data_IF_795119967989
#
_entry.id   IF_795119967989
#
_cell.length_a   1.000
_cell.length_b   1.000
_cell.length_c   1.000
_cell.angle_alpha   90.00
_cell.angle_beta   90.00
_cell.angle_gamma   90.00
#
_symmetry.space_group_name_H-M   'P 1'
#
loop_
_entity.id
_entity.type
_entity.pdbx_description
1 polymer ?
#
# COMPACT_ATOMS: atom_id res chain seq x y z
N UNK A 1 4.62 -2.07 -18.95
CA UNK A 1 4.00 -2.84 -17.47
C UNK A 1 2.93 -2.29 -17.10
N UNK A 2 1.84 -2.50 -16.42
CA UNK A 2 0.23 -1.70 -16.61
C UNK A 2 0.99 -1.05 -15.27
N UNK A 3 0.54 0.71 -14.78
CA UNK A 3 0.64 1.25 -13.80
C UNK A 3 -0.08 0.51 -12.60
N UNK A 4 0.97 0.46 -11.43
CA UNK A 4 0.56 0.50 -10.15
C UNK A 4 1.70 1.63 -9.29
N UNK A 5 0.88 2.54 -8.89
CA UNK A 5 1.72 3.71 -8.52
C UNK A 5 0.79 4.35 -7.38
N UNK A 6 1.76 4.70 -6.48
CA UNK A 6 1.05 5.77 -5.04
C UNK A 6 1.62 7.14 -5.32
N UNK A 7 0.47 8.52 -5.78
CA UNK A 7 1.02 9.83 -5.15
C UNK A 7 0.46 9.89 -3.78
N UNK A 8 1.69 10.63 -3.66
CA UNK A 8 1.46 11.31 -1.81
C UNK A 8 1.33 12.76 -2.06
N UNK A 9 -0.09 12.79 -1.71
CA UNK A 9 -0.38 14.39 -1.92
C UNK A 9 -0.49 14.97 -0.07
N UNK A 10 -0.58 14.06 0.66
CA UNK A 10 0.16 14.88 1.92
C UNK A 10 0.69 13.45 2.84
N UNK A 11 1.49 14.02 3.37
CA UNK A 11 2.34 13.16 4.46
C UNK A 11 2.51 13.46 6.50
N UNK A 12 1.88 14.51 6.73
CA UNK A 12 2.11 15.47 7.16
C UNK A 12 0.46 15.01 8.91
N UNK A 13 1.07 15.22 9.63
CA UNK A 13 -0.36 14.45 10.89
C UNK A 13 -0.75 15.56 11.67
N UNK A 14 -1.93 15.57 11.93
CA UNK A 14 -2.87 16.83 13.00
C UNK A 14 -3.31 17.89 11.67
N UNK A 15 -2.01 18.85 11.49
CA UNK A 15 -2.28 20.19 10.95
C UNK A 15 -1.32 20.10 9.48
N UNK A 16 -1.58 21.16 8.20
CA UNK A 16 -0.90 21.70 7.33
C UNK A 16 0.07 22.30 7.85
N UNK A 17 1.18 22.11 7.56
CA UNK A 17 2.72 23.12 7.66
C UNK A 17 2.99 23.37 6.33
N UNK A 18 4.14 24.27 6.44
CA UNK A 18 5.21 24.80 5.41
C UNK A 18 5.72 23.77 4.28
N UNK A 19 6.17 22.57 5.45
CA UNK A 19 6.61 21.33 4.54
C UNK A 19 5.68 20.02 4.28
N UNK A 20 4.78 19.45 5.00
CA UNK A 20 3.46 18.77 5.25
C UNK A 20 2.24 19.30 4.98
N UNK A 21 1.41 18.40 3.88
CA UNK A 21 -0.33 18.73 3.84
C UNK A 21 -0.48 18.08 4.76
N UNK A 22 -1.66 17.15 5.42
CA UNK A 22 -2.25 16.41 6.29
C UNK A 22 -2.40 15.12 5.38
N UNK A 23 -2.79 14.36 5.75
CA UNK A 23 -2.63 12.73 4.74
C UNK A 23 -3.41 12.64 4.32
N UNK A 24 -2.88 12.11 2.66
CA UNK A 24 -3.57 11.83 1.64
C UNK A 24 -2.72 11.28 0.21
N UNK A 25 -3.21 10.30 0.04
CA UNK A 25 -3.02 9.50 -1.50
C UNK A 25 -3.86 9.19 -2.41
N UNK A 26 -2.72 9.53 -3.75
CA UNK A 26 -3.29 8.83 -4.90
C UNK A 26 -3.27 7.65 -5.30
N UNK A 27 -4.21 6.74 -5.29
CA UNK A 27 -3.59 5.51 -5.70
C UNK A 27 -3.96 5.34 -7.41
N UNK A 28 -3.16 5.15 -8.31
CA UNK A 28 -3.40 4.45 -9.76
C UNK A 28 -3.09 3.34 -9.93
N UNK A 29 -4.24 2.24 -10.18
CA UNK A 29 -3.83 0.80 -10.95
C UNK A 29 -4.78 0.82 -12.02
N UNK A 30 -3.79 0.23 -13.07
CA UNK A 30 -4.50 0.09 -14.65
C UNK A 30 -5.46 1.36 -15.01
N UNK A 31 -5.19 2.87 -14.69
CA UNK A 31 -5.61 3.69 -15.15
C UNK A 31 -7.15 4.18 -14.40
N UNK A 32 -6.98 3.47 -12.89
CA UNK A 32 -8.34 4.06 -12.07
C UNK A 32 -7.88 4.13 -11.19
N UNK A 33 -8.27 5.22 -10.61
CA UNK A 33 -8.14 6.17 -9.58
C UNK A 33 -8.75 6.16 -8.50
N UNK A 34 -7.66 5.69 -6.98
CA UNK A 34 -8.17 5.75 -5.65
C UNK A 34 -7.90 6.75 -5.06
N UNK A 35 -8.37 7.33 -4.24
CA UNK A 35 -8.58 8.38 -3.19
C UNK A 35 -8.08 7.79 -1.96
N UNK A 36 -7.02 8.03 -0.76
CA UNK A 36 -7.18 6.89 0.05
C UNK A 36 -6.83 8.64 1.21
N UNK A 37 -7.46 8.58 2.35
CA UNK A 37 -7.83 10.06 3.13
C UNK A 37 -7.80 11.39 2.38
N UNK A 38 -8.56 12.22 2.58
CA UNK A 38 -8.54 13.66 2.20
C UNK A 38 -8.76 14.89 2.99
N UNK A 39 -7.22 14.57 3.64
CA UNK A 39 -6.99 15.28 4.87
C UNK A 39 -6.99 17.05 4.30
N UNK A 40 -7.35 18.05 5.15
CA UNK A 40 -6.79 19.69 4.77
C UNK A 40 -5.87 19.73 3.52
N UNK A 41 -6.10 20.89 2.41
CA UNK A 41 -4.85 20.57 0.99
C UNK A 41 -5.02 20.12 0.27
N UNK A 42 -5.49 18.35 0.44
CA UNK A 42 -5.61 17.80 -0.71
C UNK A 42 -6.25 17.99 -1.79
N UNK A 43 -7.56 18.74 -1.96
CA UNK A 43 -7.46 19.51 -3.34
C UNK A 43 -6.75 20.41 -4.02
N UNK A 44 -5.51 21.40 -3.20
CA UNK A 44 -4.78 21.86 -3.88
C UNK A 44 -3.94 21.09 -4.18
N UNK A 45 -3.14 19.73 -3.59
CA UNK A 45 -2.09 18.94 -3.65
C UNK A 45 -2.62 18.31 -5.07
N UNK A 46 -4.05 17.82 -5.37
CA UNK A 46 -4.60 16.89 -6.91
C UNK A 46 -3.98 18.46 -7.53
N UNK A 47 -4.14 19.86 -7.79
CA UNK A 47 -4.29 20.71 -8.75
C UNK A 47 -2.79 20.93 -8.92
N UNK A 48 -2.46 20.87 -8.14
CA UNK A 48 -0.74 21.32 -8.09
C UNK A 48 0.18 20.19 -8.76
N UNK A 49 -0.39 18.97 -8.58
CA UNK A 49 0.25 17.76 -9.30
C UNK A 49 0.20 17.41 -10.58
N UNK A 50 -0.84 18.39 -11.09
CA UNK A 50 -1.47 18.13 -12.70
C UNK A 50 -2.15 16.54 -12.88
N UNK A 51 -2.43 15.81 -11.77
CA UNK A 51 -2.78 14.55 -12.30
C UNK A 51 -4.35 14.52 -12.75
N UNK A 52 -4.72 14.06 -13.22
CA UNK A 52 -5.90 13.62 -13.94
C UNK A 52 -6.81 13.34 -13.50
N UNK A 53 -8.08 13.47 -12.05
CA UNK A 53 -8.53 12.73 -11.58
C UNK A 53 -10.10 12.73 -11.92
N UNK A 54 -10.20 12.57 -13.35
CA UNK A 54 -11.32 12.27 -14.10
C UNK A 54 -12.07 10.48 -13.99
N UNK A 55 -11.29 9.68 -13.51
CA UNK A 55 -11.55 8.31 -13.33
C UNK A 55 -11.29 7.88 -11.80
N UNK A 56 -11.47 9.02 -11.05
CA UNK A 56 -11.25 8.66 -9.44
C UNK A 56 -12.83 8.53 -9.19
N UNK A 57 -13.52 7.08 -8.75
CA UNK A 57 -14.89 7.20 -8.76
C UNK A 57 -14.67 6.91 -7.04
N UNK A 58 -13.70 6.50 -6.45
CA UNK A 58 -14.02 6.02 -4.67
C UNK A 58 -12.88 6.35 -4.10
N UNK A 59 -13.48 6.93 -3.01
CA UNK A 59 -12.20 7.39 -2.32
C UNK A 59 -12.58 6.91 -0.52
N UNK A 60 -11.71 6.73 0.38
CA UNK A 60 -11.88 5.59 1.21
C UNK A 60 -11.00 6.46 2.13
N UNK A 61 -11.67 6.60 3.40
CA UNK A 61 -11.50 7.32 4.49
C UNK A 61 -11.37 6.41 5.58
N UNK A 62 -9.63 6.38 6.16
CA UNK A 62 -9.47 5.49 7.54
C UNK A 62 -9.98 5.77 8.68
N UNK A 63 -9.93 6.65 8.91
CA UNK A 63 -10.66 7.40 10.62
C UNK A 63 -11.49 8.60 10.65
N UNK A 64 -12.08 8.90 11.94
CA UNK A 64 -12.65 10.19 12.28
C UNK A 64 -12.14 11.10 12.54
N UNK A 65 -10.88 11.51 12.14
CA UNK A 65 -9.92 12.40 13.05
C UNK A 65 -9.56 13.83 11.31
N UNK A 66 -9.70 14.68 12.06
CA UNK A 66 -9.50 15.89 11.01
C UNK A 66 -8.51 15.99 9.82
N UNK A 67 -7.15 15.56 10.10
CA UNK A 67 -6.31 15.51 8.99
C UNK A 67 -6.53 14.34 8.17
N UNK A 68 -7.41 13.52 8.35
CA UNK A 68 -7.56 12.54 7.18
C UNK A 68 -9.26 12.66 6.46
N UNK A 69 -9.85 13.93 6.99
CA UNK A 69 -11.09 13.68 6.22
C UNK A 69 -11.88 15.52 6.07
N UNK A 70 -10.97 15.99 6.62
CA UNK A 70 -11.45 17.59 6.65
C UNK A 70 -11.47 18.07 4.77
N UNK A 71 -10.20 17.73 4.18
CA UNK A 71 -10.73 18.16 3.08
C UNK A 71 -11.65 17.62 2.11
N UNK A 72 -12.26 17.02 2.44
CA UNK A 72 -13.24 16.14 1.70
C UNK A 72 -14.29 17.21 1.18
N UNK A 73 -14.90 17.97 1.88
CA UNK A 73 -16.13 18.23 1.37
C UNK A 73 -15.79 19.52 0.47
N UNK A 74 -14.52 19.88 0.41
CA UNK A 74 -14.29 21.43 -0.64
C UNK A 74 -14.01 20.52 -1.83
N UNK A 75 -13.31 19.59 -1.66
CA UNK A 75 -13.03 18.40 -3.04
C UNK A 75 -13.99 17.63 -3.45
N UNK A 76 -14.95 17.27 -2.91
CA UNK A 76 -16.36 17.20 -3.67
C UNK A 76 -17.28 18.15 -4.55
N UNK A 77 -16.83 19.50 -3.71
CA UNK A 77 -17.20 20.88 -4.57
C UNK A 77 -16.96 21.39 -6.01
N UNK A 78 -15.42 20.87 -5.53
CA UNK A 78 -14.82 21.09 -6.95
C UNK A 78 -14.69 20.47 -7.81
N UNK A 79 -14.88 19.02 -7.71
CA UNK A 79 -15.02 17.89 -8.73
C UNK A 79 -16.19 17.92 -9.54
N UNK A 80 -17.44 18.44 -8.66
CA UNK A 80 -18.60 19.12 -9.73
C UNK A 80 -18.11 20.39 -10.27
N UNK A 81 -18.22 21.93 -9.57
CA UNK A 81 -17.86 23.05 -10.48
C UNK A 81 -16.67 23.14 -11.75
N UNK A 82 -15.28 22.61 -11.02
CA UNK A 82 -14.31 22.70 -11.94
C UNK A 82 -14.17 21.82 -12.75
N UNK A 83 -14.35 20.24 -12.48
CA UNK A 83 -14.57 19.03 -13.61
C UNK A 83 -15.46 18.85 -14.06
N UNK A 84 -16.42 19.45 -13.82
CA UNK A 84 -18.07 19.04 -14.58
C UNK A 84 -18.26 17.83 -14.01
N UNK A 85 -18.27 16.83 -13.35
CA UNK A 85 -18.33 15.63 -13.00
C UNK A 85 -19.39 15.32 -13.01
N UNK A 86 -19.74 14.19 -13.34
CA UNK A 86 -21.80 14.15 -13.79
C UNK A 86 -21.63 12.76 -12.79
N UNK A 87 -20.68 11.63 -12.76
CA UNK A 87 -20.97 10.44 -12.39
C UNK A 87 -20.70 9.81 -11.22
N UNK A 88 -21.25 9.24 -10.77
CA UNK A 88 -21.85 8.69 -9.48
C UNK A 88 -20.02 8.42 -8.46
N UNK A 89 -19.87 8.80 -7.25
CA UNK A 89 -19.08 8.89 -6.48
C UNK A 89 -19.07 7.69 -5.42
N UNK A 90 -18.45 6.86 -5.16
CA UNK A 90 -18.13 5.71 -4.10
C UNK A 90 -17.22 6.36 -2.93
N UNK A 91 -17.90 6.80 -2.18
CA UNK A 91 -16.89 7.25 -0.45
C UNK A 91 -17.24 6.11 0.46
N UNK A 92 -16.30 5.90 0.88
CA UNK A 92 -16.20 4.69 1.95
C UNK A 92 -16.00 5.73 3.17
N UNK A 93 -16.29 5.64 4.33
CA UNK A 93 -16.11 6.77 5.40
C UNK A 93 -16.50 5.39 6.63
N UNK A 94 -15.99 6.06 8.13
CA UNK A 94 -16.17 5.51 9.32
C UNK A 94 -17.58 5.53 9.54
N UNK A 95 -17.99 4.56 10.27
CA UNK A 95 -19.36 4.27 10.93
C UNK A 95 -19.53 5.96 11.54
N UNK A 96 -18.45 5.85 12.52
CA UNK A 96 -19.33 6.97 13.23
C UNK A 96 -19.31 8.29 12.44
N UNK A 97 -18.67 8.74 11.47
CA UNK A 97 -18.89 10.11 10.33
C UNK A 97 -19.74 9.89 9.57
N UNK A 98 -20.44 8.74 8.95
CA UNK A 98 -21.18 8.82 8.19
C UNK A 98 -22.81 9.58 8.31
N UNK A 99 -23.56 9.89 9.63
CA UNK A 99 -24.55 10.56 9.49
C UNK A 99 -24.06 12.10 9.64
N UNK A 100 -23.16 12.43 10.41
CA UNK A 100 -23.07 13.48 10.43
C UNK A 100 -22.48 14.47 9.06
N UNK A 101 -21.45 13.34 8.35
CA UNK A 101 -21.23 13.91 7.17
C UNK A 101 -22.05 14.11 6.09
N UNK A 102 -23.27 13.40 6.15
CA UNK A 102 -24.62 13.05 4.97
C UNK A 102 -25.17 14.59 5.47
N UNK A 103 -25.33 14.36 6.26
CA UNK A 103 -25.73 16.49 7.15
C UNK A 103 -25.09 17.75 6.60
N UNK A 104 -23.93 17.42 6.86
CA UNK A 104 -23.54 18.50 6.07
C UNK A 104 -23.01 18.74 4.77
N UNK A 105 -22.70 17.35 3.91
CA UNK A 105 -23.08 17.37 2.38
C UNK A 105 -23.99 18.27 2.32
N UNK A 106 -25.43 17.89 2.52
CA UNK A 106 -26.52 18.48 2.45
C UNK A 106 -27.15 19.74 2.66
N UNK A 107 -26.41 20.25 3.48
CA UNK A 107 -26.41 21.67 3.66
C UNK A 107 -25.29 22.39 3.05
N UNK A 108 -24.07 21.92 3.36
CA UNK A 108 -23.07 22.93 2.65
C UNK A 108 -22.75 22.74 0.92
N UNK A 109 -22.87 21.70 0.49
CA UNK A 109 -22.76 21.48 -0.90
C UNK A 109 -23.55 21.28 -1.41
N UNK A 110 -23.66 22.24 -2.81
CA UNK A 110 -24.37 21.83 -3.96
C UNK A 110 -23.69 20.70 -4.84
N UNK A 111 -23.56 19.68 -4.99
CA UNK A 111 -22.71 18.64 -5.77
C UNK A 111 -23.64 18.42 -6.98
N UNK A 112 -23.24 18.52 -8.43
CA UNK A 112 -24.48 17.97 -9.19
C UNK A 112 -24.24 16.28 -9.63
N UNK A 113 -23.15 15.61 -9.05
CA UNK A 113 -23.54 13.95 -9.30
C UNK A 113 -23.24 13.76 -7.48
N UNK A 114 -24.13 12.36 -7.81
CA UNK A 114 -24.24 11.39 -6.46
C UNK A 114 -23.32 11.40 -5.93
N UNK A 115 -23.32 11.13 -4.79
CA UNK A 115 -22.47 10.51 -3.38
C UNK A 115 -22.76 9.78 -2.95
N UNK A 116 -22.04 8.13 -2.78
CA UNK A 116 -22.98 7.25 -2.30
C UNK A 116 -21.94 7.17 -1.21
N UNK A 117 -22.39 6.99 -0.01
CA UNK A 117 -21.84 6.92 1.47
C UNK A 117 -21.67 5.23 2.11
N UNK A 118 -20.60 4.63 1.77
CA UNK A 118 -20.38 3.35 2.60
C UNK A 118 -20.03 3.48 4.08
N UNK A 119 -20.69 3.01 4.73
CA UNK A 119 -20.17 3.02 6.71
C UNK A 119 -18.93 1.70 6.09
N UNK A 120 -18.09 2.06 6.94
CA UNK A 120 -16.68 1.15 7.29
C UNK A 120 -16.75 1.18 9.03
N UNK A 121 -16.80 -0.13 9.12
CA UNK A 121 -16.12 -0.82 10.42
C UNK A 121 -14.43 -0.90 10.76
N UNK A 122 -14.00 0.02 11.27
CA UNK A 122 -12.79 -0.05 11.05
C UNK A 122 -12.08 -1.06 12.33
N UNK A 123 -12.76 -1.92 13.07
CA UNK A 123 -12.45 -2.92 13.81
C UNK A 123 -12.50 -4.28 12.69
N UNK A 124 -12.77 -4.18 11.24
CA UNK A 124 -13.24 -5.68 11.19
C UNK A 124 -12.38 -5.72 9.56
N UNK A 125 -12.13 -6.31 9.14
CA UNK A 125 -11.34 -6.81 7.95
C UNK A 125 -12.57 -6.81 7.04
N UNK A 126 -12.89 -5.91 6.02
CA UNK A 126 -14.04 -6.01 4.71
C UNK A 126 -13.34 -6.03 3.57
N UNK A 127 -13.99 -6.36 2.66
CA UNK A 127 -13.81 -6.19 1.68
C UNK A 127 -14.50 -4.71 0.68
N UNK A 128 -14.21 -3.63 0.66
CA UNK A 128 -14.43 -2.66 0.33
C UNK A 128 -15.09 -2.40 -1.50
N UNK A 129 -14.16 -2.90 -2.33
CA UNK A 129 -14.03 -2.88 -3.78
C UNK A 129 -13.55 -3.84 -4.01
N UNK A 130 -14.16 -4.46 -5.33
CA UNK A 130 -13.53 -5.76 -6.34
C UNK A 130 -14.25 -6.11 -7.33
N UNK A 131 -13.34 -6.19 -8.48
CA UNK A 131 -13.62 -6.11 -9.78
C UNK A 131 -12.16 -7.67 -10.67
N UNK A 132 -12.78 -7.76 -11.50
CA UNK A 132 -11.97 -9.41 -12.40
C UNK A 132 -10.31 -8.74 -12.48
N UNK A 133 -9.69 -7.60 -11.56
CA UNK A 133 -8.32 -7.32 -12.04
C UNK A 133 -7.62 -6.75 -10.16
N UNK A 134 -8.47 -6.50 -9.54
CA UNK A 134 -8.05 -6.24 -8.27
C UNK A 134 -8.97 -6.19 -6.86
N UNK A 135 -8.42 -6.06 -5.66
CA UNK A 135 -8.91 -5.89 -4.77
C UNK A 135 -8.96 -4.87 -3.82
N UNK A 136 -9.78 -4.13 -2.97
CA UNK A 136 -9.26 -3.51 -1.73
C UNK A 136 -10.04 -3.36 -0.23
N UNK A 137 -9.24 -3.90 0.74
CA UNK A 137 -10.00 -4.45 1.65
C UNK A 137 -9.54 -3.71 3.40
N UNK A 138 -10.09 -3.59 3.95
CA UNK A 138 -9.79 -3.01 5.58
C UNK A 138 -8.40 -3.60 6.14
N UNK A 139 -7.61 -3.34 6.82
CA UNK A 139 -6.55 -3.76 7.53
C UNK A 139 -6.80 -3.15 8.85
N UNK A 140 -7.90 -3.76 9.95
CA UNK A 140 -8.15 -3.57 11.07
C UNK A 140 -6.52 -3.02 11.83
N UNK A 141 -6.56 -1.51 12.36
CA UNK A 141 -5.53 -0.93 13.27
C UNK A 141 -5.95 -0.93 14.27
N UNK A 142 -4.62 -0.04 15.15
CA UNK A 142 -5.17 0.15 16.93
C UNK A 142 -4.63 1.72 17.02
N UNK A 143 -5.70 2.35 17.20
CA UNK A 143 -5.64 3.00 17.32
C UNK A 143 -6.84 4.31 18.60
N UNK A 144 -6.64 5.44 18.59
CA UNK A 144 -7.54 6.44 20.38
C UNK A 144 -9.71 6.04 19.80
N UNK A 145 -9.34 6.00 18.22
CA UNK A 145 -10.89 5.37 17.29
C UNK A 145 -10.87 4.99 16.48
N UNK A 146 -11.85 4.22 15.90
CA UNK A 146 -11.67 2.63 15.42
C UNK A 146 -11.47 3.77 14.14
N UNK A 147 -10.36 2.76 13.46
CA UNK A 147 -9.59 2.96 12.84
C UNK A 147 -9.01 1.86 11.95
N UNK A 148 -8.93 1.65 10.42
CA UNK A 148 -8.58 0.81 9.95
C UNK A 148 -7.36 1.29 8.33
N UNK A 149 -6.71 0.42 7.76
CA UNK A 149 -5.57 0.73 6.80
C UNK A 149 -6.05 0.26 5.42
N UNK A 150 -5.69 0.04 4.57
CA UNK A 150 -6.54 -0.26 3.10
C UNK A 150 -5.11 -1.39 2.48
N UNK A 151 -5.63 -2.26 1.74
CA UNK A 151 -4.96 -3.12 1.24
C UNK A 151 -5.61 -3.27 -0.38
N UNK A 152 -4.59 -2.69 -1.00
CA UNK A 152 -4.31 -2.93 -2.91
C UNK A 152 -3.79 -4.20 -2.86
N UNK A 153 -5.46 -5.15 -3.83
CA UNK A 153 -4.09 -6.40 -4.42
C UNK A 153 -4.74 -6.48 -5.94
N UNK A 154 -3.64 -7.10 -6.69
CA UNK A 154 -3.89 -7.03 -8.45
C UNK A 154 -4.03 -8.33 -7.70
N UNK A 155 -4.98 -8.97 -9.20
CA UNK A 155 -5.04 -10.58 -8.99
C UNK A 155 -4.49 -11.22 -10.22
N UNK A 156 -4.31 -12.11 -9.60
CA UNK A 156 -3.94 -13.22 -11.02
C UNK A 156 -4.14 -12.90 -12.15
N UNK A 157 -3.46 -12.96 -13.06
CA UNK A 157 -4.32 -12.67 -15.10
C UNK A 157 -4.73 -14.49 -15.40
N UNK A 158 -5.76 -14.41 -16.37
CA UNK A 158 -6.03 -15.48 -16.68
C UNK A 158 -5.15 -16.05 -17.38
N UNK A 159 -5.19 -17.50 -17.67
CA UNK A 159 -3.89 -18.03 -18.19
C UNK A 159 -3.78 -17.98 -20.10
N UNK A 160 -2.90 -17.86 -20.50
CA UNK A 160 -2.43 -16.87 -21.75
C UNK A 160 -2.83 -18.58 -23.13
N UNK A 161 -3.59 -18.04 -23.88
CA UNK A 161 -4.02 -19.24 -24.95
C UNK A 161 -2.94 -18.94 -25.47
N UNK A 162 -2.27 -20.31 -25.96
CA UNK A 162 -1.55 -20.73 -27.09
C UNK A 162 -2.17 -21.10 -28.52
N UNK A 163 -2.19 -20.00 -29.30
CA UNK A 163 -2.95 -20.37 -30.62
C UNK A 163 -2.39 -20.93 -31.35
N UNK A 164 -0.67 -21.14 -31.55
CA UNK A 164 -0.32 -22.52 -32.26
C UNK A 164 -0.48 -23.70 -31.68
N UNK A 165 -0.97 -24.12 -30.63
CA UNK A 165 -0.87 -25.45 -30.06
C UNK A 165 -2.47 -25.67 -30.51
N UNK A 166 -3.38 -24.97 -30.35
CA UNK A 166 -5.06 -25.16 -30.71
C UNK A 166 -5.01 -25.07 -31.99
N UNK A 167 -4.25 -24.67 -33.18
CA UNK A 167 -4.34 -24.63 -34.48
C UNK A 167 -3.77 -25.94 -34.85
N UNK A 168 -2.58 -26.36 -34.10
CA UNK A 168 -2.21 -27.68 -34.60
C UNK A 168 -3.05 -29.23 -33.97
N UNK A 169 -3.79 -28.41 -33.05
CA UNK A 169 -5.17 -29.76 -32.78
C UNK A 169 -6.19 -29.52 -33.43
N UNK A 170 -6.26 -28.53 -34.64
CA UNK A 170 -7.09 -28.01 -35.44
C UNK A 170 -8.81 -27.56 -34.93
N UNK A 171 -8.15 -26.90 -34.07
CA UNK A 171 -9.11 -26.23 -33.01
C UNK A 171 -9.63 -24.89 -33.74
N UNK A 172 -10.83 -24.69 -34.21
CA UNK A 172 -11.57 -23.55 -34.58
C UNK A 172 -11.04 -22.37 -34.11
N UNK A 173 -10.83 -21.13 -34.72
CA UNK A 173 -10.68 -19.73 -33.48
C UNK A 173 -11.83 -19.35 -32.67
N UNK A 174 -13.00 -19.57 -33.71
CA UNK A 174 -14.31 -19.39 -32.27
C UNK A 174 -14.33 -19.62 -31.12
N UNK A 175 -13.68 -21.28 -30.97
CA UNK A 175 -13.71 -21.81 -29.78
C UNK A 175 -12.62 -21.30 -28.54
N UNK A 176 -11.41 -20.25 -28.94
CA UNK A 176 -10.77 -19.63 -28.40
C UNK A 176 -11.11 -19.11 -27.17
N UNK A 177 -12.16 -18.27 -27.04
CA UNK A 177 -13.02 -17.75 -26.23
C UNK A 177 -12.77 -18.28 -24.94
N UNK A 178 -13.82 -19.90 -25.27
CA UNK A 178 -13.82 -20.66 -24.32
C UNK A 178 -12.75 -21.36 -24.11
N UNK A 179 -11.46 -21.73 -24.44
CA UNK A 179 -10.29 -21.96 -23.85
C UNK A 179 -9.94 -21.13 -22.96
N UNK A 180 -9.77 -19.63 -23.29
CA UNK A 180 -9.48 -18.50 -22.36
C UNK A 180 -10.01 -18.49 -20.96
N UNK A 181 -11.73 -19.03 -21.07
CA UNK A 181 -12.07 -18.58 -20.18
C UNK A 181 -12.26 -19.99 -19.01
N UNK A 182 -11.10 -21.28 -19.33
CA UNK A 182 -10.26 -22.22 -18.56
C UNK A 182 -11.46 -23.47 -19.17
N UNK A 183 -12.06 -23.63 -20.39
CA UNK A 183 -12.75 -24.52 -20.74
C UNK A 183 -11.75 -25.26 -21.20
N UNK A 184 -12.00 -27.13 -21.15
CA UNK A 184 -11.17 -27.69 -22.24
C UNK A 184 -11.53 -27.95 -23.40
N UNK A 185 -10.95 -28.53 -24.44
CA UNK A 185 -11.67 -29.03 -25.49
C UNK A 185 -11.44 -30.60 -26.15
N UNK A 186 -13.07 -30.94 -26.37
CA UNK A 186 -12.83 -32.15 -27.64
C UNK A 186 -12.98 -31.99 -28.35
N UNK A 187 -12.06 -33.19 -29.14
CA UNK A 187 -11.93 -32.94 -30.80
C UNK A 187 -12.80 -33.94 -31.06
N UNK A 188 -13.13 -33.77 -32.55
CA UNK A 188 -14.21 -34.73 -33.19
C UNK A 188 -14.09 -36.34 -32.96
N UNK A 189 -13.18 -36.52 -32.86
CA UNK A 189 -12.92 -38.11 -32.18
C UNK A 189 -13.38 -38.82 -30.83
N UNK A 190 -13.63 -37.82 -29.92
CA UNK A 190 -14.14 -37.45 -28.46
C UNK A 190 -12.51 -37.61 -27.50
N UNK A 191 -11.54 -37.34 -28.13
CA UNK A 191 -10.38 -37.07 -27.33
C UNK A 191 -10.69 -35.74 -26.42
N UNK A 192 -10.69 -35.62 -25.12
CA UNK A 192 -10.07 -33.70 -24.64
C UNK A 192 -9.11 -34.09 -24.85
N UNK A 193 -8.57 -32.70 -24.82
CA UNK A 193 -7.58 -31.81 -24.58
C UNK A 193 -8.01 -31.02 -23.42
N UNK A 194 -6.87 -30.98 -22.48
CA UNK A 194 -6.49 -30.46 -21.18
C UNK A 194 -6.49 -28.71 -21.50
N UNK A 195 -7.27 -27.86 -20.95
CA UNK A 195 -6.75 -26.45 -21.01
C UNK A 195 -5.85 -25.98 -20.37
N UNK A 196 -4.92 -26.87 -19.87
CA UNK A 196 -3.37 -26.53 -19.46
C UNK A 196 -2.64 -26.40 -20.54
N UNK A 197 -2.87 -27.55 -21.88
CA UNK A 197 -2.09 -27.99 -22.66
C UNK A 197 -2.26 -26.43 -23.84
N UNK A 198 -3.64 -26.37 -23.98
CA UNK A 198 -4.01 -25.30 -25.07
C UNK A 198 -3.19 -23.52 -24.38
N UNK A 199 -3.03 -23.42 -23.05
CA UNK A 199 -2.90 -22.35 -22.53
C UNK A 199 -1.82 -22.31 -21.51
N UNK A 200 -0.81 -21.43 -21.48
CA UNK A 200 0.17 -21.03 -20.66
C UNK A 200 0.00 -20.32 -19.27
N UNK A 201 0.57 -20.17 -18.23
CA UNK A 201 0.62 -19.45 -17.14
C UNK A 201 0.96 -18.10 -17.58
N UNK A 202 0.47 -17.10 -17.00
CA UNK A 202 0.46 -15.20 -17.25
C UNK A 202 1.63 -15.50 -16.63
N UNK A 203 2.51 -14.84 -17.22
CA UNK A 203 3.94 -13.88 -16.55
C UNK A 203 4.03 -12.72 -15.67
N UNK A 204 2.36 -12.14 -15.54
CA UNK A 204 2.21 -11.52 -14.73
C UNK A 204 2.16 -11.78 -13.17
N UNK A 205 2.71 -11.02 -12.37
CA UNK A 205 2.81 -11.31 -11.11
C UNK A 205 1.95 -9.85 -10.09
N UNK A 206 1.10 -10.26 -9.47
CA UNK A 206 -0.08 -9.55 -8.63
C UNK A 206 1.02 -8.99 -8.05
N UNK A 207 0.89 -7.46 -7.73
CA UNK A 207 1.22 -6.57 -6.86
C UNK A 207 0.77 -5.99 -6.09
N UNK A 208 0.81 -5.54 -4.89
CA UNK A 208 0.32 -5.43 -3.51
C UNK A 208 0.38 -4.26 -2.62
N UNK A 209 -0.24 -3.57 -2.65
CA UNK A 209 -0.12 -2.06 -1.37
C UNK A 209 -0.92 -1.89 -0.34
N UNK A 210 -0.43 -1.73 0.82
CA UNK A 210 -0.77 -1.34 1.99
C UNK A 210 -0.44 -0.30 2.59
N UNK A 211 -1.49 0.21 3.19
CA UNK A 211 -1.55 1.82 3.49
C UNK A 211 -1.93 1.75 5.22
N UNK A 212 -1.26 1.58 5.83
CA UNK A 212 -1.13 1.60 7.70
C UNK A 212 -0.90 3.16 7.95
N UNK A 213 -2.31 4.30 8.13
CA UNK A 213 -2.01 5.17 9.05
C UNK A 213 -2.61 4.98 10.77
N UNK A 214 -2.02 6.10 11.04
CA UNK A 214 -2.98 5.85 12.42
C UNK A 214 -2.86 4.73 13.27
N UNK A 215 -1.68 4.28 13.86
CA UNK A 215 -1.95 2.75 14.51
C UNK A 215 -0.76 3.04 15.98
N UNK A 216 -0.70 2.91 17.28
CA UNK A 216 0.05 1.96 18.08
C UNK A 216 0.88 0.85 17.18
N UNK A 217 1.67 0.80 17.88
CA UNK A 217 2.17 -0.59 17.55
C UNK A 217 1.80 -1.67 17.61
N UNK A 218 1.77 -2.38 16.77
CA UNK A 218 0.76 -3.48 16.06
C UNK A 218 0.78 -4.58 15.82
N UNK A 219 1.41 -5.48 16.00
CA UNK A 219 1.92 -7.02 15.39
C UNK A 219 1.25 -7.91 15.44
N UNK A 220 0.18 -7.93 15.64
CA UNK A 220 -1.12 -8.79 14.82
C UNK A 220 -1.80 -8.03 13.73
N UNK A 221 -1.43 -6.85 12.98
CA UNK A 221 -1.14 -6.58 11.73
C UNK A 221 -0.04 -7.43 10.90
N UNK A 222 0.61 -8.15 10.92
CA UNK A 222 1.52 -8.56 10.36
C UNK A 222 1.10 -9.84 9.22
N UNK A 223 0.06 -10.51 10.09
CA UNK A 223 -0.20 -11.74 9.12
C UNK A 223 -1.30 -10.73 7.78
N UNK A 224 -1.80 -9.76 7.94
CA UNK A 224 -2.52 -9.14 7.03
C UNK A 224 -1.93 -8.68 5.83
N UNK A 225 -0.75 -8.35 6.60
CA UNK A 225 -0.17 -7.25 5.16
C UNK A 225 1.54 -8.34 4.84
N UNK A 226 1.20 -9.64 5.27
CA UNK A 226 2.48 -10.62 4.93
C UNK A 226 3.04 -10.52 3.33
N UNK A 227 4.18 -10.38 3.35
CA UNK A 227 4.41 -10.44 1.84
C UNK A 227 4.09 -8.86 0.61
N UNK A 228 3.64 -7.87 1.49
CA UNK A 228 3.33 -6.87 0.33
C UNK A 228 4.25 -6.38 -0.63
N UNK A 229 4.37 -5.67 -1.71
CA UNK A 229 5.41 -5.23 -2.62
C UNK A 229 5.53 -3.79 -2.10
N UNK A 230 4.37 -3.19 -1.10
CA UNK A 230 4.62 -1.86 -0.66
C UNK A 230 4.14 -1.80 0.69
N UNK A 231 4.79 -1.53 1.49
CA UNK A 231 4.22 -0.77 2.72
C UNK A 231 3.80 0.60 3.26
N UNK A 232 3.18 1.64 3.16
CA UNK A 232 3.02 2.89 4.14
C UNK A 232 2.63 2.49 5.24
N UNK A 233 3.45 3.22 6.34
CA UNK A 233 3.23 2.77 7.68
C UNK A 233 3.66 4.11 8.31
N UNK A 234 2.66 4.61 9.30
CA UNK A 234 2.89 5.90 9.69
C UNK A 234 4.20 5.33 10.62
N UNK A 235 5.11 6.63 10.88
CA UNK A 235 5.67 6.95 12.05
C UNK A 235 5.53 8.17 12.35
N UNK A 236 5.03 8.64 13.37
CA UNK A 236 4.44 9.99 14.07
C UNK A 236 5.32 10.54 14.59
N UNK A 237 6.22 9.58 15.10
CA UNK A 237 7.43 9.66 16.19
C UNK A 237 8.78 9.36 15.75
N UNK A 238 9.96 9.64 16.23
CA UNK A 238 11.17 8.88 16.61
C UNK A 238 11.27 8.15 17.61
N UNK A 239 11.83 6.59 18.16
CA UNK A 239 12.47 6.28 19.35
C UNK A 239 12.75 7.33 20.57
N UNK A 240 13.19 8.31 20.04
CA UNK A 240 13.02 9.51 21.29
C UNK A 240 11.86 10.01 21.85
N UNK A 241 11.08 9.28 21.69
CA UNK A 241 9.60 9.94 21.89
C UNK A 241 8.20 8.22 21.58
N UNK A 242 8.76 7.64 21.72
CA UNK A 242 7.85 6.17 22.01
C UNK A 242 6.58 6.47 22.86
N UNK A 243 7.04 7.03 23.91
CA UNK A 243 5.83 7.25 25.48
C UNK A 243 5.09 8.27 24.59
N UNK A 244 5.60 9.14 24.29
CA UNK A 244 4.39 9.99 23.47
C UNK A 244 3.69 9.25 22.17
N UNK A 245 4.01 8.47 21.50
CA UNK A 245 3.53 7.50 20.10
C UNK A 245 2.75 6.89 21.23
N UNK A 246 3.35 5.62 22.39
CA UNK A 246 2.22 5.55 23.06
C UNK A 246 1.03 5.92 23.37
N UNK A 247 1.25 7.18 24.03
CA UNK A 247 0.12 8.06 24.61
C UNK A 247 -0.61 8.34 23.53
N UNK A 248 -0.40 9.08 22.47
CA UNK A 248 -1.08 9.10 21.32
C UNK A 248 -1.85 7.87 20.63
N UNK A 249 -1.49 6.94 20.78
CA UNK A 249 -1.68 5.81 19.34
C UNK A 249 -1.51 5.82 18.30
N UNK A 250 0.03 6.29 18.21
CA UNK A 250 1.08 6.31 16.96
C UNK A 250 1.92 5.62 17.37
N UNK A 251 2.72 5.00 16.14
CA UNK A 251 4.30 3.99 16.39
C UNK A 251 5.21 4.92 15.91
N UNK A 252 6.69 4.59 16.18
CA UNK A 252 7.73 5.66 15.89
C UNK A 252 8.27 4.50 14.39
N UNK A 253 8.97 5.52 13.90
CA UNK A 253 9.70 4.80 12.65
C UNK A 253 10.80 3.24 12.95
N UNK A 254 10.97 3.06 14.34
CA UNK A 254 11.81 1.78 14.79
C UNK A 254 10.47 1.14 14.42
N UNK A 255 9.19 1.05 15.01
CA UNK A 255 8.01 0.36 14.71
C UNK A 255 7.38 -0.04 13.86
N UNK A 256 7.39 0.72 12.94
CA UNK A 256 7.30 0.80 11.26
C UNK A 256 8.11 -0.22 10.64
N UNK A 257 9.45 -0.06 11.00
CA UNK A 257 10.38 -0.78 10.67
C UNK A 257 10.63 -2.32 10.98
N UNK A 258 9.87 -2.54 12.57
CA UNK A 258 9.92 -4.22 13.17
C UNK A 258 8.72 -4.99 12.27
N UNK A 259 7.52 -3.75 12.10
CA UNK A 259 6.76 -4.39 11.36
C UNK A 259 6.48 -5.02 10.09
N UNK A 260 7.59 -3.74 9.24
CA UNK A 260 7.75 -3.73 7.67
C UNK A 260 8.52 -5.34 7.54
N UNK A 261 9.91 -5.59 8.55
CA UNK A 261 10.68 -6.72 8.69
C UNK A 261 9.58 -7.99 8.94
N UNK A 262 9.00 -7.83 9.96
CA UNK A 262 8.35 -8.98 10.58
C UNK A 262 7.23 -9.70 9.08
N UNK A 263 6.88 -8.90 8.70
CA UNK A 263 5.71 -9.11 7.51
C UNK A 263 6.22 -9.55 6.06
N UNK A 264 7.41 -8.79 6.24
CA UNK A 264 8.37 -9.53 4.80
C UNK A 264 8.04 -8.47 3.77
N UNK A 265 8.18 -7.61 3.54
CA UNK A 265 7.27 -6.69 3.04
C UNK A 265 8.33 -6.20 2.01
N UNK A 266 8.53 -6.16 0.46
CA UNK A 266 9.13 -5.64 -0.60
C UNK A 266 10.12 -4.01 0.27
N UNK A 267 9.09 -3.17 0.17
CA UNK A 267 10.02 -1.70 0.97
C UNK A 267 8.61 -1.40 1.95
N UNK A 268 9.57 0.00 2.39
CA UNK A 268 8.86 0.19 3.69
C UNK A 268 8.89 1.91 3.08
N UNK A 269 7.41 2.80 2.96
CA UNK A 269 7.37 4.18 2.69
C UNK A 269 6.87 4.52 4.14
N UNK A 270 7.89 5.53 4.83
CA UNK A 270 7.37 6.61 5.94
C UNK A 270 6.48 7.27 6.14
N UNK A 271 5.46 7.87 6.77
CA UNK A 271 5.14 8.81 6.22
C UNK A 271 4.31 9.10 7.88
N UNK A 272 3.38 10.51 7.73
CA UNK A 272 2.31 10.64 9.47
C UNK A 272 3.23 11.54 9.69
N UNK A 273 4.16 12.48 9.41
CA UNK A 273 5.16 12.60 10.46
C UNK A 273 4.34 13.98 11.52
N UNK A 274 4.52 13.89 12.73
CA UNK A 274 4.65 15.35 13.84
C UNK A 274 4.88 16.41 12.93
N UNK A 275 4.63 17.07 13.35
CA UNK A 275 4.57 19.17 13.15
C UNK A 275 5.90 19.33 13.96
N UNK A 276 6.34 18.47 14.74
CA UNK A 276 7.75 18.56 16.07
C UNK A 276 8.76 18.01 15.15
N UNK A 277 9.03 17.77 13.59
CA UNK A 277 10.46 17.38 13.32
C UNK A 277 9.82 18.43 11.79
N UNK A 278 10.26 19.74 12.00
CA UNK A 278 10.38 20.25 11.12
C UNK A 278 11.54 21.10 10.32
N UNK A 279 12.62 19.66 11.00
CA UNK A 279 14.29 19.43 10.32
C UNK A 279 14.14 18.64 8.96
N UNK A 280 12.85 17.98 9.06
CA UNK A 280 13.04 16.97 8.19
C UNK A 280 12.73 15.57 8.55
N UNK A 281 12.88 14.49 7.43
CA UNK A 281 12.55 13.04 8.12
C UNK A 281 13.78 12.04 7.89
N UNK A 282 15.05 12.48 7.84
CA UNK A 282 16.09 12.08 8.16
C UNK A 282 16.44 10.94 9.04
N UNK A 283 15.77 11.42 10.41
CA UNK A 283 16.00 10.77 11.40
C UNK A 283 15.06 9.20 11.34
N UNK A 284 14.20 9.72 11.23
CA UNK A 284 13.11 8.75 10.52
C UNK A 284 13.68 7.58 9.88
N UNK A 285 14.44 8.07 8.37
CA UNK A 285 14.75 7.09 7.62
C UNK A 285 15.74 6.34 7.73
N UNK A 286 16.97 6.90 8.95
CA UNK A 286 18.28 6.36 9.51
C UNK A 286 17.49 5.24 10.65
N UNK A 287 17.22 5.32 11.62
CA UNK A 287 16.38 4.77 12.43
C UNK A 287 15.40 3.29 11.81
N UNK A 288 14.96 3.67 10.53
CA UNK A 288 14.34 2.69 10.39
C UNK A 288 14.79 1.31 9.49
N UNK A 289 16.35 2.24 8.67
CA UNK A 289 17.12 1.21 7.96
C UNK A 289 17.92 0.86 8.69
N UNK A 290 18.27 0.41 10.34
CA UNK A 290 18.72 0.11 10.76
C UNK A 290 17.96 -1.33 11.15
N UNK A 291 16.77 -1.79 11.35
CA UNK A 291 16.07 -2.77 11.23
C UNK A 291 15.87 -3.17 10.07
N UNK A 292 15.00 -2.28 8.69
CA UNK A 292 14.50 -2.88 7.57
C UNK A 292 15.15 -1.93 6.50
N UNK A 293 16.20 -2.64 5.79
CA UNK A 293 17.24 -1.76 5.17
C UNK A 293 16.23 -0.34 3.67
N UNK A 294 15.82 -1.67 3.16
CA UNK A 294 14.69 -0.66 1.64
C UNK A 294 13.71 0.23 2.95
N UNK A 295 13.59 0.96 3.36
CA UNK A 295 13.11 1.92 4.11
C UNK A 295 13.35 3.21 3.31
N UNK A 296 11.93 4.50 2.95
CA UNK A 296 12.15 5.49 2.72
C UNK A 296 11.48 6.59 3.46
N UNK A 297 11.10 7.81 3.09
CA UNK A 297 10.14 8.66 3.93
C UNK A 297 9.12 8.97 2.42
N UNK A 298 8.73 9.31 2.63
CA UNK A 298 7.57 10.15 2.35
C UNK A 298 7.50 11.85 1.84
N UNK A 299 7.16 11.98 0.73
CA UNK A 299 7.56 13.95 1.00
C UNK A 299 6.04 14.01 0.07
N UNK A 300 5.35 15.18 0.34
CA UNK A 300 4.18 15.57 -0.56
C UNK A 300 4.93 15.75 -2.11
N UNK A 301 3.87 15.16 -3.54
CA UNK A 301 4.12 15.00 -4.57
C UNK A 301 5.39 13.99 -4.93
N UNK A 302 5.96 13.39 -4.31
CA UNK A 302 6.32 12.42 -4.41
C UNK A 302 5.57 10.85 -5.00
N UNK A 303 5.50 10.27 -6.35
CA UNK A 303 5.42 9.13 -6.61
C UNK A 303 6.21 8.02 -6.00
N UNK A 304 5.61 6.95 -6.47
CA UNK A 304 6.07 5.59 -5.53
C UNK A 304 5.39 4.59 -6.59
N UNK A 305 6.22 4.07 -7.56
CA UNK A 305 6.03 2.77 -7.96
C UNK A 305 6.24 1.46 -7.38
N UNK A 306 4.73 0.62 -7.45
CA UNK A 306 4.57 -0.27 -6.65
C UNK A 306 4.98 -1.75 -7.51
N UNK A 307 6.59 -2.03 -7.20
CA UNK A 307 6.86 -2.81 -8.22
C UNK A 307 7.18 -4.28 -7.53
N UNK A 308 6.87 -5.23 -7.79
CA UNK A 308 7.09 -6.76 -7.55
C UNK A 308 8.32 -6.72 -6.80
N UNK A 309 9.02 -6.75 -5.72
CA UNK A 309 9.89 -7.03 -5.13
C UNK A 309 9.89 -8.69 -5.25
N UNK A 310 11.09 -9.74 -5.40
CA UNK A 310 11.49 -10.98 -5.62
C UNK A 310 12.35 -11.05 -4.78
N UNK A 311 12.00 -11.54 -3.45
CA UNK A 311 12.71 -11.83 -2.22
C UNK A 311 14.36 -12.48 -2.82
N UNK A 312 14.89 -12.80 -3.60
CA UNK A 312 15.85 -13.60 -3.35
C UNK A 312 17.52 -13.20 -3.50
N UNK A 313 17.35 -11.78 -3.18
CA UNK A 313 18.95 -10.95 -2.78
C UNK A 313 18.95 -9.75 -1.52
N UNK A 314 17.99 -9.88 -1.12
CA UNK A 314 18.40 -8.79 0.39
C UNK A 314 19.39 -9.39 1.62
N UNK A 315 20.82 -9.60 1.26
CA UNK A 315 21.21 -9.95 2.06
C UNK A 315 22.05 -8.54 2.76
N UNK A 316 21.26 -8.45 4.19
CA UNK A 316 21.59 -7.68 5.03
C UNK A 316 23.28 -7.87 4.87
N UNK A 317 23.69 -6.83 4.95
CA UNK A 317 25.53 -6.85 4.97
C UNK A 317 25.14 -6.10 6.76
N UNK A 318 25.36 -6.53 7.81
CA UNK A 318 25.66 -5.85 8.67
C UNK A 318 27.64 -5.82 9.29
N UNK A 319 27.42 -4.72 9.00
CA UNK A 319 28.86 -4.39 9.18
C UNK A 319 28.46 -4.05 10.67
N UNK A 320 29.01 -4.90 11.23
CA UNK A 320 29.41 -4.55 12.68
C UNK A 320 30.71 -3.93 12.45
N UNK A 321 30.45 -2.53 13.32
CA UNK A 321 31.46 -1.78 13.50
C UNK A 321 31.67 -2.38 14.90
N UNK A 322 33.14 -3.40 15.26
CA UNK A 322 33.53 -3.77 15.80
C UNK A 322 34.71 -2.87 16.68
N UNK A 323 33.96 -2.30 18.01
CA UNK A 323 35.31 -1.20 19.01
C UNK A 323 36.57 -2.47 19.23
N UNK A 324 37.39 -1.62 18.67
CA UNK A 324 38.48 -2.86 19.06
C UNK A 324 38.88 -2.93 20.44
N UNK A 325 38.32 -3.67 21.18
CA UNK A 325 39.11 -4.24 22.94
C UNK A 325 40.05 -5.57 22.72
N UNK A 326 41.24 -4.93 22.82
CA UNK A 326 42.80 -5.96 22.43
C UNK A 326 42.13 -6.77 23.58
N UNK A 327 42.58 -8.39 23.23
CA UNK A 327 42.74 -9.52 24.06
C UNK A 327 41.35 -10.48 24.76
N UNK A 328 41.11 -11.61 23.77
CA UNK A 328 41.65 -12.85 24.02
C UNK A 328 41.07 -13.76 22.52
N UNK A 329 41.84 -14.76 22.92
CA UNK A 329 41.84 -15.82 21.92
C UNK A 329 40.67 -16.51 21.91
N UNK A 330 39.45 -16.56 21.33
CA UNK A 330 38.42 -17.68 21.23
C UNK A 330 38.39 -17.43 19.58
N UNK A 331 38.53 -18.06 18.29
CA UNK A 331 37.77 -18.01 17.31
C UNK A 331 36.66 -18.69 17.01
N UNK A 332 35.63 -18.30 17.75
CA UNK A 332 34.24 -18.87 17.94
C UNK A 332 33.35 -17.47 18.36
N UNK A 333 32.12 -17.28 18.03
CA UNK A 333 31.32 -16.43 18.85
C UNK A 333 29.56 -16.94 18.61
N UNK A 334 29.42 -16.97 19.50
CA UNK A 334 28.22 -17.43 19.51
C UNK A 334 27.11 -16.20 19.63
N UNK A 335 26.38 -16.48 18.40
CA UNK A 335 24.46 -15.59 17.99
C UNK A 335 23.90 -16.34 17.58
N UNK A 336 22.91 -16.30 18.75
CA UNK A 336 21.35 -17.07 18.71
C UNK A 336 21.33 -18.37 18.73
N UNK A 337 21.91 -19.15 19.64
CA UNK A 337 22.56 -20.46 20.38
C UNK A 337 23.34 -21.53 18.87
N UNK A 338 23.60 -21.08 17.75
CA UNK A 338 24.84 -21.18 16.57
C UNK A 338 25.76 -20.44 17.16
N UNK A 339 27.29 -21.96 16.64
CA UNK A 339 27.73 -21.88 17.02
C UNK A 339 28.67 -21.62 15.50
N UNK A 340 29.75 -20.09 15.59
CA UNK A 340 30.03 -19.66 14.00
C UNK A 340 31.75 -19.57 14.02
N UNK A 341 32.00 -20.61 12.71
CA UNK A 341 33.57 -20.59 12.87
C UNK A 341 34.21 -19.46 12.03
N UNK A 342 34.67 -18.08 12.38
CA UNK A 342 35.03 -16.88 12.18
C UNK A 342 36.29 -16.74 11.03
N UNK A 343 36.36 -17.93 10.69
CA UNK A 343 38.15 -18.42 10.07
C UNK A 343 37.44 -18.57 8.18
N UNK A 344 36.33 -18.79 7.97
CA UNK A 344 36.24 -18.98 6.87
C UNK A 344 35.08 -17.47 5.71
N UNK A 345 36.10 -17.25 5.27
CA UNK A 345 35.75 -16.02 4.34
C UNK A 345 35.05 -16.88 3.30
N UNK A 346 33.57 -16.80 3.27
CA UNK A 346 33.12 -16.74 1.93
C UNK A 346 33.07 -16.05 0.99
N UNK A 347 33.58 -16.45 0.14
CA UNK A 347 33.95 -15.67 -1.38
C UNK A 347 32.57 -15.48 -1.87
N UNK A 348 32.24 -14.29 -2.42
CA UNK A 348 30.82 -14.15 -3.14
C UNK A 348 31.21 -14.27 -4.42
N UNK A 349 30.71 -15.34 -4.91
CA UNK A 349 30.72 -15.80 -6.84
C UNK A 349 29.49 -15.08 -7.70
N UNK A 350 30.04 -13.59 -7.77
CA UNK A 350 29.32 -13.20 -8.99
C UNK A 350 29.20 -14.06 -10.04
N UNK A 351 27.89 -13.94 -10.39
CA UNK A 351 27.05 -14.67 -11.61
C UNK A 351 26.59 -13.65 -12.46
N UNK A 352 27.08 -13.34 -13.90
CA UNK A 352 25.95 -12.43 -14.76
C UNK A 352 24.59 -12.67 -14.90
#
# INVERSE_FOLDING_TARGET
MEKFEVNILGCGSAVPTGHHMTTAQLINIHEKMFLVDCGEGTQTQIWKSGIKVTNMNHIFISHAHGDHFFGLLPLLSSLGLMLGRTEDLEVYIPMSLKENFERDLAAYCYIPFKVNLHAIDGNKRQILYEDSEMSIETIPLKHVVPCCGFLFREKPKARVLLPEKCLSYGIPTREFGKIKAGADYTLPDGTVIANEELTAVSDFVPRSYAFCSDTAYYPEMVSQIEGVDVLYHESTFTSEKEDQAITAGHSTAEQAAMIAKAAMVGQLVLGHYSIRYAGGTKDFVNEAKCIFGNSIASEDGMTIPVLHTVYSDVVYENEYIASESKDSKDDYVEVNGLTIDSTKKTSALVRN
#
